data_IF_855324082207
#
_entry.id   IF_855324082207
#
_cell.length_a   1.000
_cell.length_b   1.000
_cell.length_c   1.000
_cell.angle_alpha   90.00
_cell.angle_beta   90.00
_cell.angle_gamma   90.00
#
_symmetry.space_group_name_H-M   'P 1'
#
loop_
_entity.id
_entity.type
_entity.pdbx_description
1 polymer ?
#
# COMPACT_ATOMS: atom_id res chain seq x y z
N UNK A 1 -5.28 15.64 3.78
CA UNK A 1 -4.46 16.90 3.17
C UNK A 1 -4.55 16.84 1.29
N UNK A 2 -4.20 15.41 0.96
CA UNK A 2 -4.23 15.14 -0.74
C UNK A 2 -5.32 16.18 -1.50
N UNK A 3 -6.35 15.31 -1.06
CA UNK A 3 -8.11 16.18 -1.37
C UNK A 3 -7.91 17.46 -1.15
N UNK A 4 -7.47 18.21 -0.05
CA UNK A 4 -7.97 19.51 0.19
C UNK A 4 -6.65 20.23 -0.97
N UNK A 5 -5.71 20.09 -0.98
CA UNK A 5 -5.01 20.28 -2.00
C UNK A 5 -5.69 20.70 -3.71
N UNK A 6 -6.26 19.25 -3.95
CA UNK A 6 -7.09 19.05 -5.32
C UNK A 6 -7.79 20.14 -5.66
N UNK A 7 -8.70 20.59 -4.57
CA UNK A 7 -9.78 21.35 -5.02
C UNK A 7 -8.99 22.46 -5.20
N UNK A 8 -7.99 23.47 -4.92
CA UNK A 8 -7.33 24.51 -5.18
C UNK A 8 -7.06 24.13 -6.71
N UNK A 9 -5.89 22.73 -6.94
CA UNK A 9 -5.18 22.85 -8.11
C UNK A 9 -6.16 22.69 -9.18
N UNK A 10 -7.39 22.00 -8.94
CA UNK A 10 -8.08 21.74 -10.22
C UNK A 10 -7.14 21.36 -11.62
N UNK A 11 -6.64 19.75 -11.52
CA UNK A 11 -6.45 18.53 -12.19
C UNK A 11 -7.00 18.34 -13.26
N UNK A 12 -6.05 18.59 -14.61
CA UNK A 12 -6.70 17.94 -15.69
C UNK A 12 -7.36 16.56 -15.68
N UNK A 13 -7.04 15.55 -14.67
CA UNK A 13 -7.25 14.10 -14.29
C UNK A 13 -8.60 14.52 -13.61
N UNK A 14 -9.30 13.11 -13.51
CA UNK A 14 -10.62 12.85 -12.15
C UNK A 14 -9.45 11.79 -11.52
N UNK A 15 -9.85 12.37 -10.01
CA UNK A 15 -9.23 11.52 -9.20
C UNK A 15 -10.42 11.37 -8.20
N UNK A 16 -10.06 9.51 -8.34
CA UNK A 16 -11.33 9.10 -6.89
C UNK A 16 -10.36 8.76 -5.22
N UNK A 17 -10.66 9.13 -4.39
CA UNK A 17 -10.08 8.59 -3.23
C UNK A 17 -10.60 7.71 -2.41
N UNK A 18 -9.91 6.14 -2.22
CA UNK A 18 -10.67 5.63 -1.65
C UNK A 18 -10.12 5.15 -0.60
N UNK A 19 -10.91 4.96 0.91
CA UNK A 19 -10.35 4.80 2.11
C UNK A 19 -11.01 3.67 2.77
N UNK A 20 -10.44 2.48 3.42
CA UNK A 20 -11.22 1.34 3.77
C UNK A 20 -10.91 1.54 5.24
N UNK A 21 -11.80 2.45 5.98
CA UNK A 21 -12.19 2.65 7.12
C UNK A 21 -12.45 1.35 7.80
N UNK A 22 -12.03 0.56 9.15
CA UNK A 22 -12.35 -0.39 9.39
C UNK A 22 -11.64 -0.83 11.07
N UNK A 23 -12.27 -1.00 12.11
CA UNK A 23 -12.00 -1.72 13.17
C UNK A 23 -11.43 -2.82 13.57
N UNK A 24 -9.99 -3.03 14.17
CA UNK A 24 -9.41 -3.99 14.73
C UNK A 24 -8.97 -4.05 15.85
N UNK A 25 -10.47 -4.74 16.65
CA UNK A 25 -10.36 -4.42 17.69
C UNK A 25 -10.84 -5.92 18.78
N UNK A 26 -9.96 -6.89 19.65
CA UNK A 26 -10.35 -7.74 20.25
C UNK A 26 -11.63 -7.55 20.60
N UNK A 27 -12.62 -8.70 20.27
CA UNK A 27 -13.96 -9.06 20.59
C UNK A 27 -13.85 -10.62 20.19
N UNK A 28 -15.68 -10.98 20.62
CA UNK A 28 -16.04 -12.15 20.28
C UNK A 28 -16.58 -12.56 19.02
N UNK A 29 -16.45 -11.41 18.01
CA UNK A 29 -16.87 -11.82 16.90
C UNK A 29 -15.68 -11.51 15.87
N UNK A 30 -14.52 -11.19 16.29
CA UNK A 30 -13.17 -10.39 15.36
C UNK A 30 -12.75 -11.72 14.89
N UNK A 31 -12.34 -11.61 13.67
CA UNK A 31 -11.40 -13.00 12.68
C UNK A 31 -10.35 -13.57 13.90
N UNK A 32 -10.32 -14.29 13.44
CA UNK A 32 -9.33 -15.39 14.45
C UNK A 32 -8.03 -16.16 13.88
N UNK A 33 -6.85 -16.24 14.08
CA UNK A 33 -6.00 -17.00 13.12
C UNK A 33 -6.65 -18.36 12.52
N UNK A 34 -6.86 -18.96 11.31
CA UNK A 34 -7.17 -20.29 11.20
C UNK A 34 -8.24 -20.06 10.41
N UNK A 35 -8.99 -18.68 10.80
CA UNK A 35 -10.24 -18.54 9.70
C UNK A 35 -10.12 -18.03 8.35
N UNK A 36 -10.74 -18.37 7.29
CA UNK A 36 -10.59 -18.44 6.04
C UNK A 36 -11.93 -16.92 6.07
N UNK A 37 -11.15 -16.02 5.34
CA UNK A 37 -12.24 -15.22 4.93
C UNK A 37 -11.89 -14.78 3.11
N UNK A 38 -12.93 -14.21 2.55
CA UNK A 38 -13.45 -13.77 0.92
C UNK A 38 -13.30 -12.69 0.93
N UNK A 39 -12.79 -12.03 0.17
CA UNK A 39 -12.27 -10.91 -0.65
C UNK A 39 -13.59 -10.43 -1.44
N UNK A 40 -13.82 -9.15 -1.87
CA UNK A 40 -14.65 -8.78 -2.96
C UNK A 40 -14.66 -9.60 -4.30
N UNK A 41 -13.53 -9.75 -4.72
CA UNK A 41 -13.02 -10.18 -6.04
C UNK A 41 -13.65 -11.79 -6.30
N UNK A 42 -13.51 -12.55 -5.00
CA UNK A 42 -14.26 -13.94 -4.52
C UNK A 42 -13.00 -14.50 -3.82
N UNK A 43 -11.87 -14.35 -3.91
CA UNK A 43 -10.73 -14.85 -3.49
C UNK A 43 -10.66 -15.39 -1.89
N UNK A 44 -10.26 -16.32 -1.77
CA UNK A 44 -10.57 -16.88 -0.13
C UNK A 44 -8.86 -16.46 0.50
N UNK A 45 -9.08 -15.73 1.91
CA UNK A 45 -7.34 -15.64 2.28
C UNK A 45 -7.49 -16.29 3.63
N UNK A 46 -6.98 -17.09 3.94
CA UNK A 46 -6.31 -17.82 5.18
C UNK A 46 -5.92 -17.44 6.29
N UNK A 47 -6.32 -16.84 7.54
CA UNK A 47 -6.24 -15.75 8.69
C UNK A 47 -4.89 -16.66 9.57
N UNK A 48 -3.63 -16.21 8.89
CA UNK A 48 -2.39 -16.77 9.91
C UNK A 48 -2.57 -15.41 11.01
N UNK A 49 -2.55 -14.36 10.89
CA UNK A 49 -1.64 -12.97 11.58
C UNK A 49 -3.26 -11.93 11.58
N UNK A 50 -3.45 -12.01 12.75
CA UNK A 50 -4.42 -10.76 12.95
C UNK A 50 -4.40 -9.29 12.31
N UNK A 51 -2.98 -8.84 12.83
CA UNK A 51 -1.91 -7.90 12.65
C UNK A 51 -1.67 -7.62 11.05
N UNK A 52 -2.04 -8.61 10.67
CA UNK A 52 -1.81 -8.27 8.81
C UNK A 52 -2.73 -8.11 8.38
N UNK A 53 -4.10 -7.24 9.39
CA UNK A 53 -5.41 -6.83 8.47
C UNK A 53 -4.94 -5.81 7.39
N UNK A 54 -4.43 -4.57 7.29
CA UNK A 54 -4.42 -3.74 6.58
C UNK A 54 -4.26 -4.01 5.43
N UNK A 55 -3.49 -5.43 4.63
CA UNK A 55 -3.17 -6.16 3.05
C UNK A 55 -5.13 -6.43 3.16
N UNK A 56 -5.86 -6.83 3.84
CA UNK A 56 -6.93 -7.85 3.99
C UNK A 56 -7.95 -6.43 3.27
N UNK A 57 -8.00 -5.12 4.30
CA UNK A 57 -8.68 -4.18 3.65
C UNK A 57 -8.57 -3.55 2.71
N UNK A 58 -6.78 -3.47 2.61
CA UNK A 58 -6.60 -3.30 0.72
C UNK A 58 -6.90 -3.61 -0.23
N UNK A 59 -6.73 -5.08 -0.41
CA UNK A 59 -7.33 -5.82 -1.02
C UNK A 59 -8.86 -5.99 -1.34
N UNK A 60 -10.21 -5.40 -0.73
CA UNK A 60 -11.01 -5.18 -1.21
C UNK A 60 -11.01 -3.48 -1.34
N UNK A 61 -10.56 -2.58 -1.26
CA UNK A 61 -10.28 -1.19 -1.80
C UNK A 61 -9.77 -1.50 -3.17
N UNK A 62 -8.80 -2.33 -3.67
CA UNK A 62 -8.22 -2.39 -4.73
C UNK A 62 -9.06 -3.01 -5.46
N UNK A 63 -9.64 -3.82 -5.19
CA UNK A 63 -10.97 -5.05 -5.89
C UNK A 63 -11.87 -3.51 -6.44
N UNK A 64 -12.32 -2.64 -5.63
CA UNK A 64 -13.13 -1.80 -5.74
C UNK A 64 -12.81 -0.55 -6.53
N UNK A 65 -11.73 0.00 -6.55
CA UNK A 65 -11.04 0.71 -7.27
C UNK A 65 -11.14 0.44 -9.03
N UNK A 66 -10.95 -0.96 -9.60
CA UNK A 66 -11.42 -1.48 -10.16
C UNK A 66 -12.53 -0.98 -11.28
N UNK A 67 -14.07 -1.16 -10.43
CA UNK A 67 -14.89 -0.45 -11.22
C UNK A 67 -15.26 0.84 -11.43
N UNK A 68 -14.37 1.49 -11.50
CA UNK A 68 -14.04 3.01 -11.57
C UNK A 68 -13.17 3.06 -12.92
N UNK A 69 -12.07 1.89 -13.26
CA UNK A 69 -11.77 1.49 -14.31
C UNK A 69 -10.81 3.14 -14.79
N UNK A 70 -9.87 3.30 -13.17
CA UNK A 70 -8.89 4.14 -13.77
C UNK A 70 -7.68 3.96 -14.41
N UNK A 71 -7.46 4.69 -14.89
CA UNK A 71 -5.99 4.57 -15.77
C UNK A 71 -4.25 4.46 -15.55
N UNK A 72 -4.49 4.84 -13.84
CA UNK A 72 -3.59 4.21 -12.84
C UNK A 72 -4.38 4.37 -11.55
N UNK A 73 -3.70 3.55 -10.60
CA UNK A 73 -3.83 3.31 -9.22
C UNK A 73 -2.47 3.25 -8.51
N UNK A 74 -2.58 4.13 -7.53
CA UNK A 74 -1.31 4.31 -6.84
C UNK A 74 -2.38 4.13 -4.77
N UNK A 75 -1.56 3.05 -4.27
CA UNK A 75 -1.62 2.83 -2.84
C UNK A 75 -0.81 3.56 -2.02
N UNK A 76 -0.96 3.35 -0.63
CA UNK A 76 -0.26 4.06 0.29
C UNK A 76 -0.72 3.40 1.65
N UNK A 77 0.02 2.66 2.07
CA UNK A 77 -0.29 2.07 3.91
C UNK A 77 1.42 2.07 4.68
N UNK A 78 0.91 2.17 6.06
CA UNK A 78 1.63 1.57 6.89
C UNK A 78 2.12 0.07 6.60
N UNK A 79 2.65 -0.57 5.87
CA UNK A 79 2.18 -1.86 5.47
C UNK A 79 2.91 -2.95 6.47
N UNK A 80 4.22 -3.03 6.54
CA UNK A 80 5.10 -3.87 7.06
C UNK A 80 5.72 -2.93 7.51
N UNK A 81 6.22 -3.46 8.78
CA UNK A 81 7.40 -3.72 9.60
C UNK A 81 9.21 -4.04 8.93
N UNK A 82 8.67 -4.65 7.97
CA UNK A 82 9.66 -5.81 7.16
C UNK A 82 10.08 -4.27 6.53
N UNK A 83 9.61 -3.43 5.80
CA UNK A 83 10.00 -1.97 4.98
C UNK A 83 10.73 -1.05 6.00
N UNK A 84 10.49 -1.03 7.32
CA UNK A 84 11.04 -0.32 7.61
C UNK A 84 12.51 -0.88 8.49
N UNK A 85 12.78 -2.15 8.29
CA UNK A 85 13.73 -2.82 8.64
C UNK A 85 15.16 -2.86 7.41
N UNK A 86 14.12 -3.07 6.61
CA UNK A 86 15.17 -2.20 5.36
C UNK A 86 15.35 -1.40 4.56
N UNK A 87 14.82 -0.04 5.11
CA UNK A 87 14.92 0.95 4.36
C UNK A 87 15.11 1.69 5.29
N UNK A 88 14.95 1.91 6.48
CA UNK A 88 14.52 2.69 7.76
C UNK A 88 13.03 3.52 7.65
N UNK A 89 13.40 4.30 8.56
CA UNK A 89 12.40 5.28 8.97
C UNK A 89 12.01 6.63 7.95
N UNK A 90 12.69 6.52 6.75
CA UNK A 90 12.98 7.77 6.09
C UNK A 90 12.59 7.77 4.44
N UNK A 91 12.39 6.26 4.55
CA UNK A 91 12.41 5.91 2.64
C UNK A 91 11.54 5.05 2.34
N UNK A 92 10.20 5.29 1.51
CA UNK A 92 8.95 4.86 1.36
C UNK A 92 9.44 3.72 0.41
N UNK A 93 9.23 2.08 0.69
CA UNK A 93 9.03 1.38 -0.41
C UNK A 93 8.11 1.48 -1.10
N UNK A 94 8.65 1.36 -2.94
CA UNK A 94 7.72 1.43 -4.03
C UNK A 94 7.57 -0.06 -4.18
N UNK A 95 6.90 -0.63 -4.62
CA UNK A 95 6.43 -1.85 -5.43
C UNK A 95 5.17 -1.48 -7.09
N UNK A 96 5.47 -1.98 -7.51
CA UNK A 96 4.71 -1.83 -8.92
C UNK A 96 4.80 -2.89 -10.15
N UNK A 97 3.68 -3.38 -10.88
CA UNK A 97 3.62 -4.05 -11.95
C UNK A 97 3.64 -3.12 -13.82
N UNK A 98 3.96 -1.94 -12.87
CA UNK A 98 3.94 -1.06 -14.39
C UNK A 98 5.19 -0.21 -14.42
N UNK A 99 6.42 -0.10 -14.75
CA UNK A 99 7.51 0.66 -15.06
C UNK A 99 7.50 1.92 -14.83
N UNK A 100 6.04 2.29 -16.11
CA UNK A 100 6.48 4.03 -16.58
C UNK A 100 5.59 4.43 -15.64
N UNK A 101 4.76 4.10 -14.73
CA UNK A 101 4.38 4.97 -13.45
C UNK A 101 4.67 4.82 -12.36
N UNK A 102 5.23 3.29 -11.87
CA UNK A 102 7.23 3.74 -11.04
C UNK A 102 7.80 4.69 -11.20
N UNK A 103 8.03 4.92 -12.56
CA UNK A 103 8.93 5.71 -12.77
C UNK A 103 8.43 7.56 -12.31
N UNK A 104 7.29 7.50 -12.92
CA UNK A 104 6.48 9.04 -12.81
C UNK A 104 6.47 9.14 -11.57
N UNK A 105 5.95 8.19 -10.72
CA UNK A 105 5.64 8.57 -9.46
C UNK A 105 6.85 8.73 -8.57
N UNK A 106 7.85 8.17 -8.72
CA UNK A 106 9.53 8.56 -8.17
C UNK A 106 10.30 9.42 -8.74
N UNK A 107 9.93 10.14 -9.67
CA UNK A 107 10.42 11.19 -10.36
C UNK A 107 9.21 12.01 -9.30
N UNK A 108 8.06 12.13 -9.36
CA UNK A 108 7.45 12.97 -8.54
C UNK A 108 7.96 13.13 -6.94
N UNK A 109 8.57 12.20 -6.27
CA UNK A 109 8.80 11.95 -5.18
C UNK A 109 9.92 13.04 -5.02
N UNK A 110 10.85 12.64 -6.02
CA UNK A 110 12.26 13.66 -5.92
C UNK A 110 12.00 14.93 -5.83
N UNK A 111 11.32 15.34 -6.92
CA UNK A 111 10.56 17.16 -7.05
C UNK A 111 10.07 16.93 -5.47
N UNK A 112 8.94 16.34 -5.18
CA UNK A 112 8.86 16.53 -3.45
C UNK A 112 9.38 16.79 -2.33
N UNK A 113 10.73 15.97 -2.70
CA UNK A 113 11.53 15.98 -1.86
C UNK A 113 11.42 14.64 -0.51
N UNK A 114 10.33 13.89 -0.81
CA UNK A 114 9.90 12.55 -0.66
C UNK A 114 10.77 11.25 -0.61
N UNK A 115 12.06 10.79 -0.42
CA UNK A 115 12.55 9.51 -0.30
C UNK A 115 11.70 8.48 -0.77
N UNK A 116 12.51 8.15 -1.54
CA UNK A 116 11.64 6.57 -1.83
C UNK A 116 12.57 5.50 -2.75
N UNK A 117 12.58 4.05 -2.59
CA UNK A 117 13.00 3.54 -3.29
C UNK A 117 12.26 2.18 -3.96
N UNK A 118 12.43 1.91 -5.39
CA UNK A 118 11.62 0.46 -5.97
C UNK A 118 12.55 -0.83 -5.13
N UNK A 119 11.28 -1.65 -4.80
CA UNK A 119 11.86 -2.78 -4.39
C UNK A 119 10.85 -3.57 -5.64
N UNK A 120 11.79 -5.10 -5.59
CA UNK A 120 11.18 -6.20 -6.43
C UNK A 120 10.23 -6.89 -6.21
N UNK A 121 8.99 -6.95 -7.24
CA UNK A 121 8.10 -7.68 -7.16
C UNK A 121 8.62 -9.00 -7.48
N UNK A 122 9.08 -9.96 -6.82
CA UNK A 122 10.05 -11.46 -7.25
C UNK A 122 8.95 -12.41 -7.45
N UNK A 123 8.14 -12.66 -8.31
CA UNK A 123 7.06 -13.16 -8.71
C UNK A 123 7.63 -14.91 -7.87
N UNK A 124 9.00 -15.70 -7.86
CA UNK A 124 8.94 -16.89 -7.08
C UNK A 124 8.30 -16.91 -5.61
N UNK A 125 8.76 -15.66 -5.05
CA UNK A 125 7.90 -15.69 -3.72
C UNK A 125 6.46 -15.43 -3.54
N UNK A 126 5.61 -15.70 -4.53
CA UNK A 126 4.19 -15.87 -4.39
C UNK A 126 3.77 -17.18 -3.78
N UNK A 127 4.59 -18.14 -4.39
CA UNK A 127 3.93 -19.44 -2.90
C UNK A 127 4.48 -19.24 -2.18
N UNK A 128 4.87 -18.45 -1.29
CA UNK A 128 5.22 -17.91 0.39
C UNK A 128 4.10 -17.60 0.71
N UNK A 129 2.90 -17.12 -0.05
CA UNK A 129 1.41 -17.03 0.32
C UNK A 129 0.72 -17.24 -0.12
N UNK A 130 0.61 -18.84 -0.66
CA UNK A 130 -0.19 -19.76 -1.24
C UNK A 130 -0.34 -20.64 0.06
N UNK A 131 -1.75 -20.98 -0.20
CA UNK A 131 -2.41 -21.68 1.38
C UNK A 131 -2.71 -23.14 0.36
N UNK A 132 -3.16 -23.77 1.81
CA UNK A 132 -3.45 -25.42 1.37
C UNK A 132 -5.05 -25.67 1.50
N UNK A 133 -5.81 -24.23 1.77
CA UNK A 133 -6.69 -24.67 2.15
C UNK A 133 -7.92 -23.34 1.66
N UNK A 134 -7.09 -22.44 0.92
CA UNK A 134 -7.81 -21.11 0.85
C UNK A 134 -6.63 -20.95 -0.84
N UNK A 135 -7.13 -19.55 -1.54
CA UNK A 135 -6.27 -19.41 -2.25
C UNK A 135 -4.91 -18.31 -2.13
N UNK A 136 -5.00 -17.70 -0.97
CA UNK A 136 -3.90 -17.02 -0.44
C UNK A 136 -3.92 -17.50 1.29
N UNK A 137 -2.79 -16.90 1.64
CA UNK A 137 -2.33 -16.43 2.92
C UNK A 137 -2.39 -15.48 3.19
N UNK A 138 -2.41 -14.88 4.70
CA UNK A 138 -2.40 -13.10 5.00
C UNK A 138 -1.13 -13.14 4.93
N UNK A 139 -0.19 -13.74 5.51
CA UNK A 139 1.19 -13.57 5.87
C UNK A 139 1.87 -15.07 5.52
N UNK A 140 3.46 -14.85 4.85
CA UNK A 140 4.01 -16.00 4.08
C UNK A 140 4.61 -16.53 5.53
N UNK A 141 5.13 -17.90 4.82
CA UNK A 141 5.57 -19.28 5.19
C UNK A 141 6.91 -18.40 5.94
N UNK A 142 7.46 -17.80 5.51
CA UNK A 142 8.83 -17.21 5.79
C UNK A 142 8.92 -16.02 6.65
N UNK A 143 9.77 -15.91 7.30
CA UNK A 143 9.91 -14.43 8.15
C UNK A 143 10.71 -13.40 6.89
N UNK A 144 11.06 -13.73 5.67
CA UNK A 144 12.08 -12.86 5.23
C UNK A 144 11.28 -12.57 3.52
N UNK A 145 11.32 -11.89 3.31
CA UNK A 145 10.94 -11.05 2.26
C UNK A 145 9.44 -10.72 2.56
N UNK A 146 9.28 -9.97 3.34
CA UNK A 146 8.05 -9.55 4.14
C UNK A 146 7.62 -8.83 3.58
N UNK A 147 8.23 -7.52 3.14
CA UNK A 147 7.85 -6.32 2.29
C UNK A 147 7.36 -6.56 0.86
N UNK A 148 7.91 -7.46 -0.01
CA UNK A 148 7.90 -8.14 -1.01
C UNK A 148 6.70 -8.80 -1.61
N UNK A 149 6.71 -10.01 -0.25
CA UNK A 149 4.82 -11.11 -0.09
C UNK A 149 4.02 -10.43 0.13
N UNK A 150 3.77 -9.18 0.82
CA UNK A 150 2.99 -8.05 1.05
C UNK A 150 2.53 -7.31 -0.20
N UNK A 151 3.60 -7.22 -0.85
CA UNK A 151 3.29 -6.61 -2.31
C UNK A 151 2.68 -7.26 -3.31
N UNK A 152 3.08 -8.60 -3.44
CA UNK A 152 2.67 -9.77 -4.26
C UNK A 152 1.03 -9.71 -3.64
N UNK A 153 1.15 -9.89 -1.97
CA UNK A 153 -0.65 -10.04 -2.06
C UNK A 153 -1.11 -9.01 -2.23
N UNK A 154 -1.12 -7.46 -2.58
CA UNK A 154 -1.18 -6.75 -3.13
C UNK A 154 -2.13 -6.66 -4.78
N UNK A 155 -1.00 -7.55 -5.11
CA UNK A 155 -0.86 -7.20 -6.74
C UNK A 155 -1.86 -8.26 -7.22
N UNK A 156 -2.50 -9.56 -6.13
CA UNK A 156 -3.41 -10.47 -6.67
C UNK A 156 -4.80 -9.64 -6.60
N UNK A 157 -5.06 -8.17 -6.73
CA UNK A 157 -6.08 -7.52 -6.43
C UNK A 157 -6.43 -6.85 -7.32
N UNK A 158 -5.18 -6.29 -8.08
CA UNK A 158 -5.19 -4.91 -8.99
C UNK A 158 -5.61 -5.55 -10.77
N UNK A 159 -6.02 -7.27 -10.42
CA UNK A 159 -6.43 -7.32 -11.92
C UNK A 159 -5.74 -6.35 -12.98
N UNK A 160 -4.19 -6.48 -13.30
CA UNK A 160 -3.66 -5.93 -14.46
C UNK A 160 -3.40 -4.78 -14.56
N UNK A 161 -4.41 -3.69 -13.56
CA UNK A 161 -3.95 -2.30 -14.21
C UNK A 161 -3.16 -2.07 -13.10
N UNK A 162 -2.27 -0.70 -14.29
CA UNK A 162 -1.29 0.08 -13.74
C UNK A 162 -1.11 0.10 -12.32
N UNK A 163 -0.28 -0.27 -11.17
CA UNK A 163 -0.59 0.13 -10.30
C UNK A 163 0.85 0.20 -9.08
N UNK A 164 0.73 1.30 -8.48
CA UNK A 164 2.34 1.20 -7.46
C UNK A 164 1.65 1.22 -6.18
N UNK A 165 2.32 0.66 -5.49
CA UNK A 165 2.17 0.26 -4.03
C UNK A 165 3.27 1.29 -3.43
N UNK A 166 3.00 2.13 -2.21
CA UNK A 166 4.08 2.50 -1.73
C UNK A 166 3.46 2.55 -0.06
N UNK A 167 4.59 1.73 0.57
CA UNK A 167 4.61 1.39 1.67
C UNK A 167 5.29 2.36 2.70
N UNK A 168 4.47 3.09 3.32
CA UNK A 168 5.16 4.44 4.15
C UNK A 168 5.31 3.94 5.64
N UNK A 169 5.35 2.62 6.07
CA UNK A 169 5.27 2.66 7.11
C UNK A 169 6.77 3.23 7.85
N UNK A 170 7.56 3.40 7.68
CA UNK A 170 8.63 4.44 8.29
C UNK A 170 8.47 5.75 8.36
N UNK A 171 8.31 6.34 6.88
CA UNK A 171 7.99 7.84 7.38
C UNK A 171 6.78 8.65 7.38
N UNK A 172 5.91 7.56 7.73
CA UNK A 172 4.45 7.92 7.89
C UNK A 172 4.38 8.80 9.24
N UNK A 173 5.22 8.58 9.92
CA UNK A 173 4.86 8.70 11.76
C UNK A 173 6.66 9.54 12.01
N UNK A 174 6.56 10.53 12.47
CA UNK A 174 7.86 10.94 13.49
C UNK A 174 7.68 11.18 14.80
N UNK A 175 8.59 9.87 15.69
CA UNK A 175 8.79 9.99 16.96
C UNK A 175 9.24 11.38 17.65
N UNK A 176 10.09 12.36 16.89
CA UNK A 176 10.49 13.03 16.80
C UNK A 176 10.74 14.29 15.63
N UNK A 177 10.89 15.63 15.61
CA UNK A 177 10.97 16.42 14.84
C UNK A 177 11.92 16.28 13.80
N UNK A 178 11.53 15.90 12.34
CA UNK A 178 12.67 15.24 11.59
C UNK A 178 13.03 16.68 10.37
N UNK A 179 12.42 17.37 10.68
CA UNK A 179 12.38 18.87 9.26
C UNK A 179 11.60 19.88 10.31
N UNK A 180 12.59 21.28 9.76
CA UNK A 180 11.40 22.68 10.84
C UNK A 180 10.49 22.69 10.15
N UNK A 181 9.56 22.05 9.51
CA UNK A 181 8.51 21.82 9.33
C UNK A 181 7.50 20.36 9.03
N UNK A 182 8.32 19.50 9.47
CA UNK A 182 8.14 18.17 10.19
C UNK A 182 8.39 18.27 11.44
N UNK A 183 7.11 17.97 12.21
CA UNK A 183 6.97 17.81 13.68
C UNK A 183 6.76 16.45 13.97
N UNK A 184 6.66 16.43 15.42
CA UNK A 184 6.40 14.98 16.18
C UNK A 184 4.95 14.98 15.46
N UNK A 185 4.62 13.36 15.08
CA UNK A 185 3.29 12.92 14.42
C UNK A 185 3.43 12.27 13.29
N UNK A 186 2.19 12.53 12.76
CA UNK A 186 1.79 12.30 11.24
C UNK A 186 2.42 13.12 10.18
N UNK A 187 3.40 12.76 9.46
CA UNK A 187 4.20 13.37 8.58
C UNK A 187 3.43 13.97 7.42
N UNK A 188 2.01 13.46 6.74
CA UNK A 188 1.73 13.63 5.53
C UNK A 188 2.41 13.42 4.43
N UNK A 189 3.42 12.02 4.49
CA UNK A 189 4.49 11.65 3.67
C UNK A 189 3.80 11.27 2.54
N UNK A 190 3.97 11.08 1.29
CA UNK A 190 3.42 11.00 0.08
C UNK A 190 1.97 11.65 -0.38
N UNK A 191 1.72 12.90 0.13
CA UNK A 191 0.92 13.91 0.16
C UNK A 191 1.54 14.86 -0.89
N UNK A 192 3.12 15.13 -0.97
CA UNK A 192 3.35 15.89 -2.11
C UNK A 192 3.54 15.36 -3.25
N UNK A 193 4.06 14.41 -3.21
CA UNK A 193 4.31 12.96 -4.01
C UNK A 193 3.08 13.25 -4.70
N UNK A 194 1.80 12.62 -4.39
CA UNK A 194 0.96 13.03 -4.56
C UNK A 194 0.19 13.86 -5.56
N UNK A 195 0.68 15.26 -5.74
CA UNK A 195 0.42 16.56 -5.96
C UNK A 195 1.38 16.86 -6.70
N UNK A 196 2.33 16.53 -7.12
CA UNK A 196 3.29 16.64 -8.17
C UNK A 196 3.04 15.97 -9.40
N UNK A 197 2.69 14.04 -8.62
CA UNK A 197 1.88 13.36 -9.70
C UNK A 197 1.29 13.40 -10.58
N UNK A 198 0.02 14.35 -9.42
CA UNK A 198 -1.28 14.52 -10.91
C UNK A 198 -1.31 15.87 -11.07
N UNK A 199 0.01 16.48 -10.97
CA UNK A 199 0.24 17.66 -12.41
C UNK A 199 0.79 17.20 -13.33
N UNK A 200 1.69 16.23 -12.89
CA UNK A 200 1.86 15.57 -14.51
C UNK A 200 1.29 14.93 -15.37
N UNK A 201 -0.34 14.63 -14.56
CA UNK A 201 -0.84 13.59 -15.68
C UNK A 201 -1.82 14.77 -16.33
#
# INVERSE_FOLDING_TARGET
GFFTVLGQLQPRCEVHGIVAAVENMPSGKAIRPGDIVKASNGKTIEILNTDAEGRLTLADALTYAKKLEPTAVVDLATLTGACVVALGDEITGLMSNNDELAQSVLDSAEDAGEKMWRMPLEKRYRSLIESDIADLRNIPTSRYGGSLTAGLFLEEFVDGQPWVHLDIAGPAFAEKPMASYLGKGGTGHGVRTLVELVERM
#
